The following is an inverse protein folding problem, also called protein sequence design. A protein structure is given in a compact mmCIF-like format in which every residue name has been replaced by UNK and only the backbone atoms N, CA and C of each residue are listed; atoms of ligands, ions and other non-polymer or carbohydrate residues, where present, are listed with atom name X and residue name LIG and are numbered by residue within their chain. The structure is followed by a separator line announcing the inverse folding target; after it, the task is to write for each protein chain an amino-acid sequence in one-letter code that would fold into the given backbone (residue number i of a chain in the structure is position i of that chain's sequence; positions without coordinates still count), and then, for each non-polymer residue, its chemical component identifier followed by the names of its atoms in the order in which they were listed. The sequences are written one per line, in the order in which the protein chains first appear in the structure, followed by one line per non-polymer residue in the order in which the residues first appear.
data_IF_054349494352
#
_entry.id   IF_054349494352
#
_cell.length_a   1.000
_cell.length_b   1.000
_cell.length_c   1.000
_cell.angle_alpha   90.00
_cell.angle_beta   90.00
_cell.angle_gamma   90.00
#
_symmetry.space_group_name_H-M   'P 1'
#
loop_
_entity.id
_entity.type
_entity.pdbx_description
1 polymer ?
#
# COMPACT_ATOMS: atom_id res chain seq x y z
N UNK A 1 -14.21 -12.72 11.09
CA UNK A 1 -14.07 -11.54 11.12
C UNK A 1 -12.72 -11.01 11.72
N UNK A 2 -12.66 -11.44 12.82
CA UNK A 2 -11.29 -10.80 13.43
C UNK A 2 -10.37 -10.50 12.91
N UNK A 3 -9.71 -11.35 11.55
CA UNK A 3 -8.51 -11.63 11.14
C UNK A 3 -8.76 -10.45 9.82
N UNK A 4 -9.68 -10.02 9.40
CA UNK A 4 -9.76 -8.71 8.45
C UNK A 4 -9.17 -7.84 8.50
N UNK A 5 -9.37 -7.15 10.21
CA UNK A 5 -9.42 -6.00 10.19
C UNK A 5 -8.13 -5.94 11.11
N UNK A 6 -7.03 -6.87 11.45
CA UNK A 6 -6.01 -6.66 11.32
C UNK A 6 -4.94 -6.43 10.19
N UNK A 7 -5.38 -7.33 8.84
CA UNK A 7 -5.13 -6.41 7.41
C UNK A 7 -5.44 -5.32 7.41
N UNK A 8 -6.46 -4.66 7.05
CA UNK A 8 -7.27 -3.43 6.81
C UNK A 8 -6.17 -2.56 7.39
N UNK A 9 -6.02 -2.83 9.11
CA UNK A 9 -5.23 -1.64 9.53
C UNK A 9 -3.74 -1.36 9.63
N UNK A 10 -3.37 -3.10 9.35
CA UNK A 10 -1.68 -3.23 8.70
C UNK A 10 -1.53 -2.23 7.38
N UNK A 11 -2.41 -2.58 6.49
CA UNK A 11 -2.34 -2.09 4.85
C UNK A 11 -2.65 -0.46 5.00
N UNK A 12 -3.42 -0.18 5.95
CA UNK A 12 -3.80 1.43 6.05
C UNK A 12 -2.58 2.07 6.99
N UNK A 13 -1.43 1.61 8.01
CA UNK A 13 -0.43 1.77 8.38
C UNK A 13 0.27 1.89 7.80
N UNK A 14 0.36 0.89 7.03
CA UNK A 14 2.06 0.58 5.49
C UNK A 14 1.84 2.22 4.29
N UNK A 15 0.29 2.08 4.37
CA UNK A 15 -0.18 3.03 3.47
C UNK A 15 0.23 4.61 3.21
N UNK A 16 -0.32 4.83 4.96
CA UNK A 16 -0.20 6.38 5.53
C UNK A 16 1.38 6.69 5.40
N UNK A 17 2.15 5.93 6.37
CA UNK A 17 3.30 6.03 5.94
C UNK A 17 4.22 6.24 4.98
N UNK A 18 3.68 5.38 3.77
CA UNK A 18 4.40 5.77 2.53
C UNK A 18 3.70 6.42 2.00
N UNK A 19 2.39 7.39 2.68
CA UNK A 19 1.63 8.66 1.49
C UNK A 19 2.60 9.79 2.27
N UNK A 20 2.63 9.89 3.57
CA UNK A 20 2.93 10.89 4.73
C UNK A 20 4.98 11.15 4.66
N UNK A 21 5.65 10.02 4.74
CA UNK A 21 6.92 9.80 4.66
C UNK A 21 7.55 9.27 3.93
N UNK A 22 7.49 7.94 3.18
CA UNK A 22 8.38 7.96 2.10
C UNK A 22 8.59 8.67 0.87
N UNK A 23 7.18 9.26 0.53
CA UNK A 23 6.95 9.78 -0.58
C UNK A 23 7.41 11.30 -0.63
N UNK A 24 7.09 11.87 0.39
CA UNK A 24 6.90 13.17 0.25
C UNK A 24 8.92 13.52 0.83
N UNK A 25 9.45 12.73 2.02
CA UNK A 25 10.76 13.42 2.86
C UNK A 25 11.87 11.96 2.21
N UNK A 26 11.19 11.02 1.98
CA UNK A 26 12.67 10.12 0.96
C UNK A 26 12.29 10.07 -0.73
N UNK A 27 11.69 9.76 -1.22
CA UNK A 27 10.97 9.49 -2.93
C UNK A 27 11.43 11.21 -3.47
N UNK A 28 10.62 12.04 -3.08
CA UNK A 28 10.87 13.40 -3.58
C UNK A 28 11.98 14.07 -3.70
N UNK A 29 13.02 14.34 -2.51
CA UNK A 29 14.25 14.94 -2.51
C UNK A 29 14.88 14.41 -3.11
N UNK A 30 15.04 12.98 -3.02
CA UNK A 30 15.72 11.99 -3.93
C UNK A 30 15.80 11.61 -5.28
N UNK A 31 14.54 11.70 -5.81
CA UNK A 31 14.35 11.58 -7.37
C UNK A 31 13.52 12.34 -8.01
N UNK A 32 13.22 13.64 -7.43
CA UNK A 32 12.85 14.76 -7.70
C UNK A 32 11.43 14.33 -9.00
N UNK A 33 11.52 14.49 -10.33
CA UNK A 33 10.90 14.57 -11.29
C UNK A 33 10.21 13.42 -11.25
N UNK A 34 11.11 12.51 -11.42
CA UNK A 34 10.74 10.60 -10.87
C UNK A 34 10.09 10.21 -9.80
N UNK A 35 9.72 11.10 -9.11
CA UNK A 35 8.68 10.84 -7.56
C UNK A 35 7.01 10.88 -7.94
N UNK A 36 7.19 11.35 -8.91
CA UNK A 36 5.59 11.09 -10.12
C UNK A 36 5.43 9.68 -10.29
N UNK A 37 6.39 9.11 -10.94
CA UNK A 37 6.33 8.12 -11.54
C UNK A 37 7.00 6.79 -10.35
N UNK A 38 7.17 7.14 -9.58
CA UNK A 38 7.46 6.17 -8.65
C UNK A 38 6.11 5.99 -7.51
N UNK A 39 5.64 7.20 -6.94
CA UNK A 39 4.82 7.29 -6.52
C UNK A 39 3.29 6.44 -7.24
N UNK A 40 3.15 6.38 -8.75
CA UNK A 40 2.28 5.84 -9.29
C UNK A 40 2.74 4.19 -9.46
N UNK A 41 3.82 3.83 -9.48
CA UNK A 41 3.87 2.38 -9.57
C UNK A 41 3.73 1.71 -8.32
N UNK A 42 4.36 2.64 -7.28
CA UNK A 42 4.09 1.97 -5.51
C UNK A 42 2.32 2.37 -5.67
N UNK A 43 1.21 3.12 -5.82
CA UNK A 43 -0.24 3.05 -5.52
C UNK A 43 -0.81 2.11 -6.25
N UNK A 44 -0.09 1.43 -7.39
CA UNK A 44 -0.59 0.09 -8.39
C UNK A 44 -0.26 -1.05 -7.63
N UNK A 45 1.32 -1.15 -7.18
CA UNK A 45 1.70 -2.27 -6.52
C UNK A 45 0.74 -2.82 -5.36
N UNK A 46 0.28 -1.30 -4.39
CA UNK A 46 -0.39 -1.59 -2.77
C UNK A 46 -2.18 -2.07 -3.50
N UNK A 47 -1.90 -1.38 -4.98
CA UNK A 47 -3.98 -1.99 -4.81
C UNK A 47 -4.22 -3.25 -5.50
N UNK A 48 -2.69 -3.97 -6.25
CA UNK A 48 -3.16 -4.91 -6.47
C UNK A 48 -2.49 -6.30 -5.16
N UNK A 49 -1.71 -5.43 -4.17
CA UNK A 49 -1.83 -6.62 -2.88
C UNK A 49 -3.30 -6.64 -2.02
N UNK A 50 -3.59 -5.26 -2.09
CA UNK A 50 -4.74 -4.99 -1.30
C UNK A 50 -6.16 -6.13 -1.86
N UNK A 51 -6.03 -5.95 -3.21
CA UNK A 51 -6.84 -7.30 -4.46
C UNK A 51 -6.74 -8.15 -3.75
N UNK A 52 -5.37 -8.61 -4.23
CA UNK A 52 -4.47 -10.09 -3.74
C UNK A 52 -5.38 -10.41 -2.50
N UNK A 53 -4.87 -9.77 -1.24
CA UNK A 53 -4.89 -10.28 -0.15
C UNK A 53 -6.89 -10.32 0.42
N UNK A 54 -7.52 -9.54 -0.30
CA UNK A 54 -8.99 -9.60 -0.31
C UNK A 54 -9.18 -11.21 -0.65
N UNK A 55 -8.76 -11.74 -2.45
CA UNK A 55 -8.94 -12.57 -3.05
C UNK A 55 -8.55 -14.03 -2.06
N UNK A 56 -7.41 -13.78 -1.51
CA UNK A 56 -6.96 -15.25 -0.66
C UNK A 56 -7.60 -15.01 0.82
N UNK A 57 -8.16 -14.10 1.31
CA UNK A 57 -9.08 -14.08 2.77
C UNK A 57 -10.47 -14.93 2.31
N UNK A 58 -10.93 -14.64 1.04
CA UNK A 58 -12.15 -15.11 0.80
C UNK A 58 -12.11 -16.70 0.43
N UNK A 59 -10.91 -16.84 0.00
CA UNK A 59 -10.82 -18.53 -0.16
C UNK A 59 -10.72 -19.10 0.71
N UNK A 60 -10.12 -18.48 2.45
CA UNK A 60 -10.04 -19.64 3.16
C UNK A 60 -11.64 -20.00 4.20
N UNK A 61 -12.65 -18.86 3.89
CA UNK A 61 -13.71 -18.77 3.92
C UNK A 61 -14.99 -19.58 3.14
N UNK A 62 -14.42 -20.44 2.35
CA UNK A 62 -15.49 -21.51 1.56
C UNK A 62 -15.04 -22.97 1.26
#
# INVERSE_FOLDING_TARGET
MKNAWTRIVGIGIFHMFLYMYLVPFVIWPRYGKNGLVFTIVTAVVISLAVLGTLWIGNKKNR
#
